data_IF_156887405277
#
_entry.id   IF_156887405277
#
_cell.length_a   1.000
_cell.length_b   1.000
_cell.length_c   1.000
_cell.angle_alpha   90.00
_cell.angle_beta   90.00
_cell.angle_gamma   90.00
#
_symmetry.space_group_name_H-M   'P 1'
#
loop_
_entity.id
_entity.type
_entity.pdbx_description
1 polymer ?
#
# COMPACT_ATOMS: atom_id res chain seq x y z
N UNK A 1 -3.74 11.31 23.85
CA UNK A 1 -4.32 11.36 22.34
C UNK A 1 -6.26 11.84 22.77
N UNK A 2 -6.17 11.25 23.56
CA UNK A 2 -8.11 10.63 23.37
C UNK A 2 -8.77 12.18 24.04
N UNK A 3 -8.03 12.75 24.84
CA UNK A 3 -8.05 13.82 25.46
C UNK A 3 -7.85 15.23 24.61
N UNK A 4 -7.13 14.99 23.80
CA UNK A 4 -6.67 16.33 22.99
C UNK A 4 -7.61 16.07 21.99
N UNK A 5 -8.23 14.75 21.73
CA UNK A 5 -9.44 14.92 20.46
C UNK A 5 -10.28 15.46 21.20
N UNK A 6 -11.07 15.04 22.24
CA UNK A 6 -12.09 15.42 22.93
C UNK A 6 -12.31 16.97 23.13
N UNK A 7 -10.90 17.54 23.39
CA UNK A 7 -11.34 19.19 23.31
C UNK A 7 -11.39 19.48 22.50
N UNK A 8 -10.96 18.94 21.36
CA UNK A 8 -10.89 19.64 20.33
C UNK A 8 -12.22 19.65 19.42
N UNK A 9 -13.21 18.07 19.56
CA UNK A 9 -14.76 18.34 19.43
C UNK A 9 -15.38 19.02 20.08
N UNK A 10 -15.00 19.40 21.34
CA UNK A 10 -15.96 20.36 22.18
C UNK A 10 -15.86 21.98 21.25
N UNK A 11 -14.30 21.89 21.15
CA UNK A 11 -14.38 23.04 20.57
C UNK A 11 -14.96 23.58 19.09
N UNK A 12 -15.77 22.30 18.68
CA UNK A 12 -16.25 22.70 17.32
C UNK A 12 -17.81 22.67 17.32
N UNK A 13 -18.09 21.82 18.82
CA UNK A 13 -19.39 22.03 19.38
C UNK A 13 -19.89 23.71 19.64
N UNK A 14 -18.88 24.49 20.46
CA UNK A 14 -18.79 25.73 20.63
C UNK A 14 -19.00 26.47 19.65
N UNK A 15 -18.55 26.17 18.36
CA UNK A 15 -18.50 27.06 17.37
C UNK A 15 -19.44 26.71 16.05
N UNK A 16 -20.69 25.82 16.73
CA UNK A 16 -22.10 25.49 16.60
C UNK A 16 -21.92 24.49 15.97
N UNK A 17 -20.74 23.84 15.43
CA UNK A 17 -21.12 22.44 15.06
C UNK A 17 -21.87 21.73 15.89
N UNK A 18 -22.36 20.78 14.86
CA UNK A 18 -23.46 19.09 15.15
C UNK A 18 -22.56 18.05 15.57
N UNK A 19 -22.03 17.28 16.67
CA UNK A 19 -21.50 16.32 16.40
C UNK A 19 -22.60 14.84 16.83
N UNK A 20 -22.65 14.14 15.63
CA UNK A 20 -23.16 13.04 15.51
C UNK A 20 -22.31 11.71 16.29
N UNK A 21 -22.42 11.34 17.73
CA UNK A 21 -21.56 10.21 18.26
C UNK A 21 -21.99 8.62 17.58
N UNK A 22 -23.10 8.47 17.10
CA UNK A 22 -23.79 7.39 16.31
C UNK A 22 -23.26 7.01 15.02
N UNK A 23 -22.28 7.45 14.68
CA UNK A 23 -21.20 6.83 13.16
C UNK A 23 -20.78 5.30 13.52
N UNK A 24 -20.88 4.76 12.88
CA UNK A 24 -19.97 3.41 12.57
C UNK A 24 -19.40 3.39 11.64
N UNK A 25 -18.12 2.34 12.15
CA UNK A 25 -17.24 1.79 10.78
C UNK A 25 -16.52 0.58 10.66
N UNK A 26 -17.90 -0.10 11.15
CA UNK A 26 -17.32 -1.61 11.43
C UNK A 26 -15.73 -2.35 10.25
N UNK A 27 -15.65 -2.04 8.91
CA UNK A 27 -15.04 -2.36 8.30
C UNK A 27 -13.21 -2.17 8.53
N UNK A 28 -13.38 -0.61 9.37
CA UNK A 28 -12.12 0.12 9.84
C UNK A 28 -11.17 -1.06 9.88
N UNK A 29 -11.06 -1.96 11.14
CA UNK A 29 -9.96 -2.87 11.30
C UNK A 29 -9.57 -3.03 10.44
N UNK A 30 -10.27 -3.68 8.62
CA UNK A 30 -9.71 -4.57 7.58
C UNK A 30 -9.07 -3.28 6.52
N UNK A 31 -8.80 -2.33 6.87
CA UNK A 31 -8.30 -1.04 6.40
C UNK A 31 -6.82 -1.25 6.12
N UNK A 32 -6.31 -1.75 7.21
CA UNK A 32 -4.43 -1.36 7.12
C UNK A 32 -4.12 -2.77 6.29
N UNK A 33 -5.42 -4.18 6.33
CA UNK A 33 -5.06 -5.02 5.67
C UNK A 33 -5.01 -4.74 4.44
N UNK A 34 -6.54 -4.37 3.71
CA UNK A 34 -6.59 -4.02 2.29
C UNK A 34 -5.26 -3.26 1.75
N UNK A 35 -5.11 -2.32 2.32
CA UNK A 35 -4.26 -1.37 2.29
C UNK A 35 -2.45 -1.99 1.75
N UNK A 36 -2.03 -3.06 2.72
CA UNK A 36 -0.76 -3.21 2.21
C UNK A 36 -0.86 -5.11 1.95
N UNK A 37 -2.20 -5.29 1.04
CA UNK A 37 -2.17 -5.92 0.00
C UNK A 37 -2.10 -5.25 -1.46
N UNK A 38 -2.57 -4.34 -1.21
CA UNK A 38 -3.40 -3.07 -2.68
C UNK A 38 -2.15 -2.33 -2.98
N UNK A 39 -1.40 -1.69 -2.11
CA UNK A 39 -0.31 -0.35 -2.24
C UNK A 39 1.03 -1.36 -2.26
N UNK A 40 1.35 -2.23 -1.83
CA UNK A 40 2.44 -3.72 -2.64
C UNK A 40 2.45 -3.97 -3.67
N UNK A 41 1.24 -4.45 -4.34
CA UNK A 41 1.45 -5.04 -5.20
C UNK A 41 1.09 -4.06 -6.45
N UNK A 42 0.61 -2.68 -6.20
CA UNK A 42 0.62 -1.55 -7.75
C UNK A 42 2.01 -1.47 -7.51
N UNK A 43 2.70 -0.99 -6.27
CA UNK A 43 3.98 -0.71 -6.16
C UNK A 43 5.05 -1.55 -6.53
N UNK A 44 5.00 -2.65 -6.84
CA UNK A 44 5.69 -3.91 -8.12
C UNK A 44 5.80 -3.60 -8.74
N UNK A 45 4.46 -3.21 -9.81
CA UNK A 45 4.28 -3.14 -10.85
C UNK A 45 5.08 -1.66 -11.28
N UNK A 46 4.62 -0.64 -10.37
CA UNK A 46 5.12 0.61 -11.00
C UNK A 46 6.82 0.52 -10.62
N UNK A 47 7.07 -0.21 -9.65
CA UNK A 47 8.62 0.14 -9.45
C UNK A 47 9.14 -1.15 -10.26
N UNK A 48 8.93 -2.30 -11.62
CA UNK A 48 9.44 -2.63 -12.46
C UNK A 48 9.94 -2.04 -13.15
N UNK A 49 10.18 -0.66 -14.02
CA UNK A 49 10.82 0.13 -14.28
C UNK A 49 11.97 0.37 -14.54
N UNK A 50 12.64 0.60 -13.18
CA UNK A 50 13.63 0.77 -12.70
C UNK A 50 14.30 -0.72 -12.75
N UNK A 51 14.98 -0.84 -14.06
CA UNK A 51 15.90 -1.58 -14.29
C UNK A 51 17.85 -1.48 -14.76
N UNK A 52 17.95 -0.23 -14.56
CA UNK A 52 18.97 0.40 -15.06
C UNK A 52 19.55 0.97 -16.41
N UNK A 53 18.59 0.57 -17.58
CA UNK A 53 18.94 0.26 -18.57
C UNK A 53 18.85 2.08 -19.56
N UNK A 54 17.25 2.51 -19.00
CA UNK A 54 16.93 3.72 -19.88
C UNK A 54 17.42 4.93 -18.85
N UNK A 55 17.66 4.72 -17.29
CA UNK A 55 17.96 5.40 -16.33
C UNK A 55 18.23 5.03 -14.89
N UNK A 56 18.90 6.20 -14.52
CA UNK A 56 18.99 5.45 -12.71
C UNK A 56 20.06 4.76 -12.58
N UNK A 57 20.47 4.24 -11.17
CA UNK A 57 21.55 3.21 -10.89
C UNK A 57 21.25 2.06 -11.97
N UNK A 58 22.75 2.01 -12.48
CA UNK A 58 23.09 0.61 -13.03
C UNK A 58 24.34 -0.15 -12.65
N UNK A 59 23.98 -1.37 -12.61
CA UNK A 59 25.44 -2.23 -11.92
C UNK A 59 26.19 -3.23 -13.35
N UNK A 60 26.87 -2.04 -13.35
CA UNK A 60 28.02 -2.48 -14.57
C UNK A 60 29.21 -3.76 -14.24
N UNK A 61 29.32 -3.98 -13.49
CA UNK A 61 30.18 -5.15 -13.11
C UNK A 61 30.07 -6.87 -13.12
N UNK A 62 29.39 -6.83 -14.57
CA UNK A 62 28.91 -8.33 -14.80
C UNK A 62 29.18 -7.97 -16.75
N UNK A 63 29.34 -9.14 -17.54
CA UNK A 63 29.25 -9.58 -18.70
C UNK A 63 27.49 -10.00 -18.89
N UNK A 64 26.57 -10.54 -17.91
CA UNK A 64 25.27 -11.30 -18.32
C UNK A 64 23.97 -10.06 -18.09
N UNK A 65 23.90 -9.27 -18.83
CA UNK A 65 22.58 -9.07 -19.03
C UNK A 65 21.61 -9.40 -17.73
N UNK A 66 21.09 -10.45 -17.35
CA UNK A 66 20.07 -11.35 -16.63
C UNK A 66 21.03 -10.47 -15.13
N UNK A 67 21.91 -10.80 -15.08
CA UNK A 67 22.91 -10.10 -13.54
C UNK A 67 22.48 -8.97 -13.49
N UNK A 68 23.29 -8.16 -14.58
CA UNK A 68 23.07 -6.65 -14.37
C UNK A 68 21.60 -6.37 -14.06
N UNK A 69 20.22 -6.59 -14.68
CA UNK A 69 19.28 -6.30 -14.53
C UNK A 69 18.61 -6.77 -12.77
N UNK A 70 19.53 -7.97 -12.72
CA UNK A 70 19.41 -8.43 -10.75
C UNK A 70 19.84 -7.44 -9.92
N UNK A 71 21.13 -7.10 -10.29
CA UNK A 71 21.86 -6.59 -8.84
C UNK A 71 21.45 -5.26 -9.11
N UNK A 72 20.94 -4.46 -10.19
CA UNK A 72 20.82 -3.37 -10.38
C UNK A 72 19.92 -3.22 -9.24
N UNK A 73 18.59 -4.36 -9.24
CA UNK A 73 17.31 -3.70 -8.23
C UNK A 73 17.59 -4.34 -7.04
N UNK A 74 18.54 -5.10 -7.31
CA UNK A 74 18.99 -5.97 -5.30
C UNK A 74 19.60 -4.62 -5.03
N UNK A 75 20.80 -3.80 -5.53
CA UNK A 75 21.39 -2.85 -4.93
C UNK A 75 20.67 -1.32 -4.88
N UNK A 76 20.13 -1.17 -5.87
CA UNK A 76 19.25 0.31 -6.05
C UNK A 76 17.91 0.24 -5.78
N UNK A 77 17.72 -1.02 -4.95
CA UNK A 77 16.27 -0.75 -3.53
C UNK A 77 16.68 -1.69 -2.17
N UNK A 78 16.00 -0.12 -1.23
CA UNK A 78 16.58 -0.58 0.35
C UNK A 78 14.87 -1.52 1.02
N UNK A 79 15.37 -1.88 1.89
CA UNK A 79 14.99 -3.56 2.48
C UNK A 79 13.71 -3.36 2.72
N UNK A 80 12.44 -2.36 2.84
CA UNK A 80 11.36 -2.36 2.44
C UNK A 80 10.74 -2.20 1.51
N UNK A 81 11.48 -1.57 0.08
CA UNK A 81 11.01 -1.50 -0.90
C UNK A 81 11.12 -3.22 -1.21
N UNK A 82 12.02 -3.65 -1.35
CA UNK A 82 12.48 -5.08 -1.68
C UNK A 82 11.25 -6.14 -1.03
N UNK A 83 10.78 -5.54 0.08
CA UNK A 83 9.58 -6.71 0.82
C UNK A 83 8.24 -6.33 0.15
N UNK A 84 8.33 -4.63 -0.05
CA UNK A 84 7.03 -4.55 -0.56
C UNK A 84 7.13 -5.65 -1.83
N UNK A 85 7.83 -5.25 -2.85
CA UNK A 85 7.52 -5.74 -4.17
C UNK A 85 8.03 -7.40 -4.07
N UNK A 86 8.29 -8.12 -3.28
CA UNK A 86 8.22 -9.49 -2.81
C UNK A 86 6.91 -10.12 -2.54
N UNK A 87 6.32 -9.18 -1.45
CA UNK A 87 5.06 -9.43 -1.38
C UNK A 87 3.48 -8.85 -2.36
N UNK A 88 4.16 -7.90 -3.12
CA UNK A 88 3.38 -7.31 -4.39
C UNK A 88 3.39 -8.83 -5.57
N UNK A 89 4.03 -8.81 -5.67
CA UNK A 89 4.68 -10.16 -6.66
C UNK A 89 3.62 -11.41 -6.40
N UNK A 90 3.39 -11.64 -4.90
CA UNK A 90 2.95 -13.01 -4.07
C UNK A 90 1.47 -12.91 -4.74
N UNK A 91 0.67 -11.79 -4.11
CA UNK A 91 -0.30 -10.98 -4.19
C UNK A 91 -1.17 -11.21 -5.59
N UNK A 92 -0.51 -11.16 -6.44
CA UNK A 92 -0.62 -10.86 -7.91
C UNK A 92 -0.49 -12.01 -9.08
N UNK A 93 0.58 -12.91 -7.91
CA UNK A 93 0.86 -14.80 -8.29
C UNK A 93 -0.48 -15.40 -9.12
N UNK A 94 -0.18 -16.03 -10.06
CA UNK A 94 -1.22 -16.99 -10.21
C UNK A 94 -1.50 -18.13 -9.33
N UNK A 95 -3.25 -18.21 -8.91
CA UNK A 95 -3.64 -18.71 -7.96
C UNK A 95 -3.41 -18.09 -6.66
N UNK A 96 -3.10 -16.80 -6.58
CA UNK A 96 -3.16 -16.18 -5.56
C UNK A 96 -3.57 -15.07 -5.75
N UNK A 97 -4.11 -14.26 -7.18
CA UNK A 97 -4.82 -12.89 -7.47
C UNK A 97 -6.09 -13.38 -6.54
N UNK A 98 -7.19 -14.13 -6.80
CA UNK A 98 -8.63 -14.33 -6.37
C UNK A 98 -8.40 -13.88 -4.77
N UNK A 99 -8.17 -14.39 -4.02
CA UNK A 99 -7.30 -14.65 -2.59
C UNK A 99 -7.23 -13.58 -2.39
N UNK A 100 -6.06 -13.00 -2.61
CA UNK A 100 -5.33 -11.52 -1.89
C UNK A 100 -5.86 -10.67 -2.49
N UNK A 101 -5.50 -10.02 -4.00
CA UNK A 101 -5.72 -8.87 -4.68
C UNK A 101 -7.25 -8.51 -4.73
N UNK A 102 -7.80 -9.75 -5.61
CA UNK A 102 -9.21 -9.14 -5.43
C UNK A 102 -10.16 -9.03 -4.13
N UNK A 103 -9.87 -9.90 -3.44
CA UNK A 103 -10.48 -9.70 -2.24
C UNK A 103 -10.14 -8.83 -1.23
N UNK A 104 -8.90 -7.92 -0.94
CA UNK A 104 -8.51 -6.81 -0.68
C UNK A 104 -9.52 -5.28 -1.21
N UNK A 105 -9.45 -5.74 -2.96
CA UNK A 105 -10.12 -4.65 -3.55
C UNK A 105 -11.49 -4.75 -3.18
N UNK A 106 -12.39 -5.95 -3.05
CA UNK A 106 -13.86 -5.97 -2.36
C UNK A 106 -13.77 -5.27 -1.16
N UNK A 107 -12.93 -5.85 0.12
CA UNK A 107 -12.92 -5.08 1.05
C UNK A 107 -13.19 -3.61 1.23
N UNK A 108 -11.88 -2.58 0.09
CA UNK A 108 -12.27 -1.41 -0.38
C UNK A 108 -13.28 -1.22 -0.96
N UNK A 109 -13.83 -1.73 -1.46
CA UNK A 109 -15.01 -1.02 -1.95
C UNK A 109 -16.34 -1.10 -0.86
N UNK A 110 -16.13 -2.43 0.31
CA UNK A 110 -17.19 -2.24 1.04
C UNK A 110 -16.53 -1.23 2.36
N UNK A 111 -15.66 -0.88 2.77
CA UNK A 111 -15.15 0.74 3.66
C UNK A 111 -15.02 1.59 3.06
N UNK A 112 -15.61 1.90 1.60
CA UNK A 112 -15.70 2.89 0.53
C UNK A 112 -17.09 3.42 0.96
N UNK A 113 -17.76 2.40 0.78
CA UNK A 113 -19.59 2.33 1.27
C UNK A 113 -20.00 2.86 2.36
N UNK A 114 -18.83 2.60 3.69
CA UNK A 114 -19.40 3.16 4.71
C UNK A 114 -19.30 4.76 4.84
N UNK A 115 -18.31 5.40 3.74
CA UNK A 115 -18.32 7.04 3.98
C UNK A 115 -19.23 7.47 2.77
N UNK A 116 -19.51 6.77 1.61
CA UNK A 116 -20.55 6.95 0.94
C UNK A 116 -22.03 7.22 1.19
#
# INVERSE_FOLDING_TARGET
METALRAAINKLEELGARVEWEVSLPHTPYALAAYYIIAPSEAMANLARYDGVKYGFSYTDTDSMWEALEKTRQFGFGDEVKRRIMLGTYALSAGYYDAWYLKAQKVRTLIRQEFD
#
